data_IF_066296886381
#
_entry.id   IF_066296886381
#
_cell.length_a   1.000
_cell.length_b   1.000
_cell.length_c   1.000
_cell.angle_alpha   90.00
_cell.angle_beta   90.00
_cell.angle_gamma   90.00
#
_symmetry.space_group_name_H-M   'P 1'
#
loop_
_entity.id
_entity.type
_entity.pdbx_description
1 polymer ?
#
# COMPACT_ATOMS: atom_id res chain seq x y z
N UNK A 1 -10.54 17.06 5.61
CA UNK A 1 -11.13 16.61 6.81
C UNK A 1 -9.88 15.47 7.13
N UNK A 2 -8.97 16.24 8.39
CA UNK A 2 -7.87 15.98 8.69
C UNK A 2 -8.51 15.90 10.05
N UNK A 3 -7.48 14.12 11.26
CA UNK A 3 -7.95 14.60 12.60
C UNK A 3 -7.55 15.70 13.38
N UNK A 4 -8.46 16.79 13.58
CA UNK A 4 -8.09 18.13 14.00
C UNK A 4 -8.68 17.85 16.14
N UNK A 5 -8.97 19.27 16.19
CA UNK A 5 -9.19 19.63 17.72
C UNK A 5 -10.61 18.59 17.90
N UNK A 6 -11.13 18.81 17.10
CA UNK A 6 -12.78 18.25 17.84
C UNK A 6 -12.47 16.58 17.50
N UNK A 7 -12.15 15.56 16.97
CA UNK A 7 -11.78 14.70 16.79
C UNK A 7 -10.90 14.55 18.19
N UNK A 8 -9.82 14.77 18.42
CA UNK A 8 -9.00 14.84 19.43
C UNK A 8 -9.62 14.95 20.89
N UNK A 9 -10.71 15.83 21.01
CA UNK A 9 -11.99 16.14 22.05
C UNK A 9 -12.74 14.95 22.16
N UNK A 10 -13.21 14.12 21.36
CA UNK A 10 -14.08 13.05 20.99
C UNK A 10 -13.16 12.28 21.87
N UNK A 11 -11.96 11.72 21.62
CA UNK A 11 -11.02 10.33 22.20
C UNK A 11 -11.08 11.12 23.17
N UNK A 12 -10.79 11.92 24.32
CA UNK A 12 -10.32 12.34 25.96
C UNK A 12 -11.59 12.32 26.08
N UNK A 13 -12.31 12.43 25.47
CA UNK A 13 -13.94 12.49 26.35
C UNK A 13 -14.27 10.78 26.41
N UNK A 14 -13.91 10.15 25.58
CA UNK A 14 -14.50 8.96 25.14
C UNK A 14 -13.12 8.10 26.55
N UNK A 15 -12.04 8.56 26.88
CA UNK A 15 -11.30 7.72 27.32
C UNK A 15 -11.24 8.46 28.70
N UNK A 16 -12.23 9.32 29.00
CA UNK A 16 -12.61 9.96 30.69
C UNK A 16 -13.58 8.99 31.26
N UNK A 17 -14.73 8.34 30.26
CA UNK A 17 -15.70 8.16 30.61
C UNK A 17 -15.37 6.60 30.76
N UNK A 18 -14.27 5.77 30.03
CA UNK A 18 -13.72 4.42 30.16
C UNK A 18 -13.18 4.40 31.97
N UNK A 19 -12.06 5.54 31.80
CA UNK A 19 -11.75 5.82 33.16
C UNK A 19 -12.42 5.56 34.27
N UNK A 20 -13.71 6.50 34.27
CA UNK A 20 -14.31 6.42 35.49
C UNK A 20 -15.10 5.37 35.62
N UNK A 21 -15.45 4.36 34.77
CA UNK A 21 -15.52 2.91 34.86
C UNK A 21 -14.96 1.78 35.36
N UNK A 22 -13.37 1.97 35.04
CA UNK A 22 -12.68 1.37 35.70
C UNK A 22 -12.33 1.14 37.16
N UNK A 23 -12.84 0.50 37.52
CA UNK A 23 -12.16 0.02 39.22
C UNK A 23 -10.99 -0.36 39.47
N UNK A 24 -9.95 -0.50 37.90
CA UNK A 24 -9.29 -1.63 38.72
C UNK A 24 -7.81 -0.27 38.39
N UNK A 25 -8.05 0.97 38.15
CA UNK A 25 -7.13 1.99 37.79
C UNK A 25 -6.46 1.82 37.00
N UNK A 26 -6.60 1.28 35.76
CA UNK A 26 -5.64 0.90 34.72
C UNK A 26 -4.64 1.72 33.51
N UNK A 27 -3.58 2.30 33.56
CA UNK A 27 -3.24 3.08 32.18
C UNK A 27 -3.89 2.68 30.85
N UNK A 28 -4.21 3.56 30.38
CA UNK A 28 -5.16 3.81 29.21
C UNK A 28 -3.93 4.40 28.28
N UNK A 29 -3.73 4.02 26.83
CA UNK A 29 -2.63 3.98 26.39
C UNK A 29 -2.94 4.49 24.78
N UNK A 30 -3.09 6.52 24.62
CA UNK A 30 -3.17 6.12 23.37
C UNK A 30 -1.91 6.86 22.56
N UNK A 31 -1.97 6.23 21.39
CA UNK A 31 -1.30 6.30 20.28
C UNK A 31 -1.66 7.03 18.98
N UNK A 32 -1.16 8.37 19.06
CA UNK A 32 -1.56 9.30 17.86
C UNK A 32 -0.23 9.24 16.38
N UNK A 33 -0.99 8.76 15.29
CA UNK A 33 -0.19 8.57 14.27
C UNK A 33 0.08 9.44 13.51
N UNK A 34 1.32 10.08 12.59
CA UNK A 34 1.33 11.14 11.98
C UNK A 34 1.12 12.45 12.46
N UNK A 35 0.94 12.92 13.55
CA UNK A 35 0.57 14.14 14.62
C UNK A 35 1.01 15.51 13.33
N UNK A 36 2.08 15.34 13.28
CA UNK A 36 2.49 16.50 12.31
C UNK A 36 2.01 16.79 10.59
N UNK A 37 0.82 15.73 10.33
CA UNK A 37 0.56 16.35 9.24
C UNK A 37 -0.92 16.64 9.61
N UNK A 38 -1.61 17.37 10.62
CA UNK A 38 -2.43 17.89 11.06
C UNK A 38 -1.95 19.60 11.19
N UNK A 39 -2.37 20.52 10.55
CA UNK A 39 -2.87 22.07 11.02
C UNK A 39 -3.00 22.54 12.38
N UNK A 40 -3.27 21.44 13.24
CA UNK A 40 -4.15 21.75 14.59
C UNK A 40 -2.38 21.22 15.69
N UNK A 41 -1.55 21.33 15.20
CA UNK A 41 -0.08 20.83 15.80
C UNK A 41 0.02 21.59 17.13
N UNK A 42 -0.61 22.41 17.32
CA UNK A 42 -0.49 22.98 18.98
C UNK A 42 -1.19 22.76 19.51
N UNK A 43 -2.33 22.01 19.53
CA UNK A 43 -3.20 21.02 20.59
C UNK A 43 -2.07 19.79 20.31
N UNK A 44 -2.16 19.41 19.91
CA UNK A 44 -0.74 18.07 19.67
C UNK A 44 0.34 18.07 20.90
N UNK A 45 1.05 19.75 20.71
CA UNK A 45 1.82 19.46 21.80
C UNK A 45 1.12 20.15 22.76
N UNK A 46 -0.17 20.77 22.97
CA UNK A 46 -0.26 21.03 24.53
C UNK A 46 -0.63 19.64 25.17
N UNK A 47 -1.44 18.35 24.32
CA UNK A 47 -1.75 16.80 24.75
C UNK A 47 -0.73 16.03 25.09
N UNK A 48 0.72 16.20 24.08
CA UNK A 48 1.67 15.73 24.26
C UNK A 48 2.74 16.08 25.24
N UNK A 49 3.08 17.46 25.65
CA UNK A 49 3.88 18.05 26.24
C UNK A 49 3.17 18.41 27.53
N UNK A 50 2.49 18.90 27.52
CA UNK A 50 1.93 20.04 28.58
C UNK A 50 0.67 19.01 29.51
N UNK A 51 0.64 18.02 28.99
CA UNK A 51 -0.57 16.55 29.03
C UNK A 51 -1.83 17.66 29.50
N UNK A 52 -2.23 18.44 29.17
CA UNK A 52 -3.62 18.60 29.24
C UNK A 52 -4.44 18.92 27.72
N UNK A 53 -5.63 19.65 27.54
CA UNK A 53 -6.25 19.72 26.84
C UNK A 53 -7.18 20.84 26.60
N UNK A 54 -7.03 21.79 25.93
CA UNK A 54 -8.00 23.59 26.08
C UNK A 54 -8.14 23.57 27.65
N UNK A 55 -6.77 23.59 27.91
CA UNK A 55 -6.29 24.31 29.50
C UNK A 55 -6.34 23.25 30.77
N UNK A 56 -7.42 22.15 30.33
CA UNK A 56 -7.72 21.41 31.22
C UNK A 56 -6.67 19.93 31.62
N UNK A 57 -6.01 20.16 32.63
CA UNK A 57 -4.73 18.58 32.95
C UNK A 57 -5.45 17.53 32.86
N UNK A 58 -5.15 16.36 32.17
CA UNK A 58 -5.38 15.20 31.59
C UNK A 58 -5.23 14.31 33.10
N UNK A 59 -5.83 13.16 33.24
CA UNK A 59 -5.46 12.14 34.40
C UNK A 59 -4.32 11.52 33.88
N UNK A 60 -3.18 11.88 34.86
CA UNK A 60 -2.09 10.71 35.11
C UNK A 60 -2.16 9.60 34.50
N UNK A 61 -3.48 8.66 34.49
CA UNK A 61 -3.63 7.17 33.92
C UNK A 61 -3.94 7.36 32.81
N UNK A 62 -3.56 8.16 31.57
CA UNK A 62 -3.50 8.86 30.22
C UNK A 62 -2.08 8.42 29.71
N UNK A 63 -1.63 7.81 29.12
CA UNK A 63 -0.46 7.81 28.94
C UNK A 63 -0.30 8.18 27.12
N UNK A 64 -0.05 9.10 26.34
CA UNK A 64 0.03 10.00 25.19
C UNK A 64 1.39 9.13 24.41
N UNK A 65 1.23 8.31 23.49
CA UNK A 65 2.38 8.64 22.71
C UNK A 65 2.17 8.67 21.51
N UNK A 66 3.02 9.83 20.10
CA UNK A 66 3.04 10.03 19.35
C UNK A 66 4.12 9.63 18.15
N UNK A 67 3.75 9.75 16.99
CA UNK A 67 4.52 9.36 15.51
C UNK A 67 4.33 10.49 14.80
N UNK A 68 5.45 10.90 14.56
CA UNK A 68 5.34 12.31 13.76
C UNK A 68 6.06 11.76 12.56
N UNK A 69 5.93 12.71 11.25
CA UNK A 69 6.96 12.10 9.96
C UNK A 69 7.89 13.15 9.72
N UNK A 70 9.07 12.60 9.45
CA UNK A 70 10.28 13.82 9.13
C UNK A 70 10.40 14.20 8.59
N UNK A 71 10.81 15.66 8.71
CA UNK A 71 10.62 17.06 7.69
C UNK A 71 11.98 16.63 6.94
N UNK A 72 11.41 16.13 5.75
CA UNK A 72 12.81 15.73 4.66
C UNK A 72 12.23 16.44 3.33
N UNK A 73 13.73 17.17 2.32
CA UNK A 73 13.36 18.01 1.37
C UNK A 73 13.72 16.46 0.14
N UNK A 74 12.71 17.24 -0.60
CA UNK A 74 13.25 16.02 -1.83
C UNK A 74 14.77 16.75 -2.68
N UNK A 75 15.23 15.74 -2.91
CA UNK A 75 16.44 16.13 -3.35
C UNK A 75 16.50 16.47 -4.93
N UNK A 76 15.67 15.56 -5.99
CA UNK A 76 15.34 16.55 -7.32
C UNK A 76 14.13 17.47 -7.67
N UNK A 77 14.64 18.91 -7.39
CA UNK A 77 14.19 19.87 -7.96
C UNK A 77 13.46 20.18 -9.34
N UNK A 78 12.75 19.20 -9.68
CA UNK A 78 12.51 19.15 -11.43
C UNK A 78 11.30 19.94 -11.60
N UNK A 79 11.73 21.11 -12.39
CA UNK A 79 10.81 22.05 -12.55
C UNK A 79 8.97 21.33 -12.59
N UNK A 80 8.54 20.38 -13.31
CA UNK A 80 7.74 19.88 -14.07
C UNK A 80 7.17 19.69 -12.79
N UNK A 81 7.53 18.84 -11.81
CA UNK A 81 6.64 18.39 -11.14
C UNK A 81 6.40 18.56 -9.67
N UNK A 82 7.10 19.61 -9.44
CA UNK A 82 6.70 21.00 -8.65
C UNK A 82 5.79 22.17 -8.93
N UNK A 83 4.71 22.36 -8.44
CA UNK A 83 3.48 23.20 -8.21
C UNK A 83 4.43 24.41 -7.49
N UNK A 84 4.84 25.28 -8.18
CA UNK A 84 5.57 26.59 -7.85
C UNK A 84 4.84 27.22 -6.83
N UNK A 85 3.56 27.11 -7.15
CA UNK A 85 2.30 27.81 -6.28
C UNK A 85 2.32 27.53 -5.03
N UNK A 86 2.74 25.82 -4.79
CA UNK A 86 2.72 24.97 -3.35
C UNK A 86 3.93 24.96 -2.77
N UNK A 87 4.17 25.80 -1.35
CA UNK A 87 5.60 25.71 -0.96
C UNK A 87 5.71 24.28 -0.14
N UNK A 88 4.94 23.40 -0.21
CA UNK A 88 4.82 22.13 0.55
C UNK A 88 5.69 21.17 -0.47
N UNK A 89 5.72 21.15 -2.11
CA UNK A 89 6.10 20.88 -2.87
C UNK A 89 7.70 20.00 -2.85
N UNK A 90 8.13 21.02 -2.81
CA UNK A 90 9.46 20.53 -2.11
C UNK A 90 9.61 19.89 -1.15
N UNK A 91 8.88 19.53 -0.27
CA UNK A 91 8.75 18.12 0.85
C UNK A 91 8.28 16.75 0.51
N UNK A 92 9.19 15.78 1.03
CA UNK A 92 8.32 14.32 0.66
C UNK A 92 7.20 14.00 1.79
N UNK A 93 7.06 14.60 2.52
CA UNK A 93 6.13 14.70 3.15
C UNK A 93 5.07 15.86 3.59
N UNK A 94 3.91 16.07 3.34
CA UNK A 94 3.09 17.17 4.20
C UNK A 94 3.12 17.57 5.18
N UNK A 95 4.18 18.08 5.73
CA UNK A 95 3.90 18.09 7.74
C UNK A 95 4.09 19.49 7.87
N UNK A 96 3.21 19.41 9.03
CA UNK A 96 3.62 21.45 9.78
C UNK A 96 5.08 20.54 10.67
N UNK A 97 6.06 21.94 10.60
CA UNK A 97 7.09 22.04 11.19
C UNK A 97 6.96 21.74 12.67
N UNK A 98 7.19 21.22 13.66
CA UNK A 98 7.52 20.85 15.14
C UNK A 98 7.81 21.68 15.69
N UNK A 99 7.28 22.20 16.90
CA UNK A 99 7.86 23.22 17.60
C UNK A 99 8.78 22.75 18.71
N UNK A 100 10.09 24.06 18.97
CA UNK A 100 10.82 23.28 19.69
C UNK A 100 10.94 23.11 20.76
N UNK A 101 9.39 22.85 21.88
CA UNK A 101 9.63 22.02 22.95
C UNK A 101 9.29 20.42 22.56
N UNK A 102 8.61 20.58 21.50
CA UNK A 102 7.96 18.88 20.68
C UNK A 102 9.84 18.35 20.72
N UNK A 103 10.29 18.77 19.73
CA UNK A 103 11.66 18.27 19.35
C UNK A 103 12.46 17.58 20.67
N UNK A 104 12.30 18.11 21.58
CA UNK A 104 13.46 18.02 23.11
C UNK A 104 12.35 16.77 23.42
N UNK A 105 11.47 16.26 22.71
CA UNK A 105 10.64 14.96 23.17
C UNK A 105 11.10 14.05 22.04
N UNK A 106 11.54 14.28 21.03
CA UNK A 106 11.46 13.67 19.98
C UNK A 106 12.61 12.35 19.49
N UNK A 107 12.91 11.60 19.57
CA UNK A 107 13.53 10.50 18.98
C UNK A 107 13.75 9.79 17.65
N UNK A 108 15.05 9.33 17.17
CA UNK A 108 14.47 8.38 15.71
C UNK A 108 13.94 7.37 16.46
N UNK A 109 12.90 6.44 15.71
CA UNK A 109 12.40 5.48 15.43
C UNK A 109 13.55 4.43 14.51
N UNK A 110 14.07 4.77 13.98
CA UNK A 110 15.05 3.92 12.95
C UNK A 110 14.14 3.81 11.50
N UNK A 111 14.95 3.11 10.97
CA UNK A 111 14.34 2.83 9.33
C UNK A 111 14.56 0.65 9.76
N UNK A 112 13.33 0.43 8.88
CA UNK A 112 13.95 -1.62 8.80
C UNK A 112 14.57 -1.20 8.35
N UNK A 113 15.27 -2.71 8.51
CA UNK A 113 16.50 -2.80 8.05
C UNK A 113 16.27 -4.37 6.98
N UNK A 114 17.17 -4.19 5.82
CA UNK A 114 16.54 -4.79 4.89
C UNK A 114 16.51 -6.62 5.15
N UNK A 115 17.24 -7.11 6.52
CA UNK A 115 16.87 -8.38 6.61
C UNK A 115 15.34 -8.29 7.31
N UNK A 116 14.64 -7.16 8.09
CA UNK A 116 13.89 -7.39 8.98
C UNK A 116 12.46 -6.96 7.64
N UNK A 117 12.97 -6.37 6.98
CA UNK A 117 11.78 -5.90 5.87
C UNK A 117 11.11 -7.47 5.07
N UNK A 118 12.58 -8.16 4.75
CA UNK A 118 12.77 -9.46 4.49
C UNK A 118 11.66 -10.32 4.96
N UNK A 119 11.68 -10.47 6.10
CA UNK A 119 10.82 -11.00 7.07
C UNK A 119 9.17 -10.89 7.33
N UNK A 120 9.25 -9.42 7.16
CA UNK A 120 7.90 -8.98 7.06
C UNK A 120 7.55 -8.91 5.71
N UNK A 121 8.21 -9.56 4.38
CA UNK A 121 7.77 -9.88 3.60
C UNK A 121 6.77 -11.36 3.46
N UNK A 122 7.89 -12.06 4.19
CA UNK A 122 7.65 -13.54 4.34
C UNK A 122 6.22 -13.59 5.17
N UNK A 123 6.51 -12.87 6.30
CA UNK A 123 5.34 -13.36 7.54
C UNK A 123 3.94 -12.44 6.85
N UNK A 124 3.68 -12.00 5.84
CA UNK A 124 2.61 -11.12 5.17
C UNK A 124 2.14 -12.09 3.86
N UNK A 125 3.38 -13.13 3.29
CA UNK A 125 3.21 -13.72 2.43
C UNK A 125 2.57 -15.20 2.84
N UNK A 126 2.78 -15.65 3.78
CA UNK A 126 2.31 -16.41 4.39
C UNK A 126 0.93 -16.20 5.00
N UNK A 127 0.71 -15.13 5.94
CA UNK A 127 -0.78 -14.45 6.43
C UNK A 127 -1.86 -14.79 4.71
N UNK A 128 -1.26 -14.11 3.30
CA UNK A 128 -1.72 -14.11 2.29
C UNK A 128 -2.62 -15.53 2.23
N UNK A 129 -1.85 -16.69 1.89
CA UNK A 129 -1.41 -17.87 1.69
C UNK A 129 -2.49 -19.14 2.91
N UNK A 130 -2.19 -18.81 4.23
CA UNK A 130 -2.99 -19.04 5.18
C UNK A 130 -4.71 -18.24 5.05
N UNK A 131 -4.81 -17.45 4.01
CA UNK A 131 -6.14 -17.35 3.98
C UNK A 131 -6.82 -18.02 3.02
N UNK A 132 -6.58 -18.91 2.23
CA UNK A 132 -7.09 -20.58 1.77
C UNK A 132 -6.88 -21.76 2.75
N UNK A 133 -7.70 -22.69 2.69
CA UNK A 133 -7.95 -24.04 3.34
C UNK A 133 -6.78 -24.62 2.49
N UNK A 134 -5.92 -25.49 3.44
CA UNK A 134 -4.64 -26.23 3.28
C UNK A 134 -4.74 -26.98 2.36
N UNK A 135 -6.31 -27.33 2.09
CA UNK A 135 -6.07 -28.68 1.22
C UNK A 135 -6.56 -28.47 -0.21
N UNK A 136 -6.77 -27.44 -0.32
CA UNK A 136 -6.67 -26.56 -1.74
C UNK A 136 -5.81 -26.72 -2.23
N UNK A 137 -5.78 -26.65 -3.97
CA UNK A 137 -4.51 -26.67 -5.21
C UNK A 137 -3.97 -25.20 -4.81
N UNK A 138 -4.74 -24.54 -4.78
CA UNK A 138 -4.30 -22.88 -4.87
C UNK A 138 -3.09 -22.88 -3.56
N UNK A 139 -4.02 -23.16 -1.84
CA UNK A 139 -2.56 -23.06 -1.41
C UNK A 139 -1.76 -24.05 -1.65
N UNK A 140 -1.25 -25.00 -2.02
CA UNK A 140 0.24 -25.87 -2.74
C UNK A 140 0.23 -25.37 -3.37
N UNK A 141 -0.20 -24.76 -4.14
CA UNK A 141 0.57 -23.67 -5.43
C UNK A 141 0.91 -22.28 -4.67
N UNK A 142 0.63 -21.54 -4.36
CA UNK A 142 1.18 -20.59 -4.02
C UNK A 142 2.32 -20.95 -2.76
N UNK A 143 2.23 -22.31 -1.58
CA UNK A 143 3.10 -22.36 -0.93
C UNK A 143 4.80 -22.77 -1.97
N UNK A 144 4.46 -24.03 -3.07
CA UNK A 144 5.60 -23.88 -4.36
C UNK A 144 6.29 -22.35 -4.26
N UNK A 145 5.71 -21.76 -4.20
CA UNK A 145 6.03 -20.47 -4.99
C UNK A 145 6.43 -19.44 -3.90
N UNK A 146 6.25 -19.97 -2.57
CA UNK A 146 6.61 -18.96 -1.66
C UNK A 146 7.64 -18.44 -1.55
N UNK A 147 8.57 -18.92 -1.73
CA UNK A 147 10.43 -18.17 -2.29
C UNK A 147 10.43 -17.34 -2.94
N UNK A 148 9.57 -17.60 -4.22
CA UNK A 148 9.42 -16.49 -5.73
C UNK A 148 8.84 -15.56 -5.17
N UNK A 149 7.55 -15.66 -4.43
CA UNK A 149 6.96 -14.09 -4.06
C UNK A 149 8.11 -12.84 -3.35
N UNK A 150 8.14 -13.72 -2.40
CA UNK A 150 9.05 -12.95 -1.45
C UNK A 150 10.39 -12.84 -2.04
N UNK A 151 11.14 -13.26 -2.82
CA UNK A 151 11.89 -12.42 -3.38
C UNK A 151 12.03 -11.81 -4.49
N UNK A 152 11.24 -11.75 -4.94
CA UNK A 152 10.26 -11.07 -6.42
C UNK A 152 10.11 -9.71 -5.83
N UNK A 153 9.17 -9.69 -4.58
CA UNK A 153 8.75 -8.03 -3.75
C UNK A 153 9.92 -7.57 -3.54
N UNK A 154 10.77 -8.26 -2.67
CA UNK A 154 12.03 -7.57 -2.09
C UNK A 154 12.98 -7.19 -3.05
N UNK A 155 13.35 -7.67 -3.94
CA UNK A 155 13.92 -7.42 -5.27
C UNK A 155 12.95 -5.76 -5.68
N UNK A 156 11.46 -5.79 -5.89
CA UNK A 156 10.68 -4.80 -6.16
C UNK A 156 11.29 -3.72 -5.44
N UNK A 157 10.70 -3.96 -4.15
CA UNK A 157 10.67 -2.97 -3.25
C UNK A 157 12.64 -2.14 -2.82
N UNK A 158 13.66 -3.22 -3.20
CA UNK A 158 14.60 -2.74 -3.08
C UNK A 158 15.07 -1.83 -4.57
N UNK A 159 14.78 -2.06 -5.66
CA UNK A 159 14.85 -1.38 -6.19
C UNK A 159 13.91 0.09 -6.34
N UNK A 160 12.84 0.03 -6.29
CA UNK A 160 12.22 1.17 -6.23
C UNK A 160 12.97 1.93 -5.25
N UNK A 161 13.25 1.65 -3.72
CA UNK A 161 13.94 2.34 -2.67
C UNK A 161 15.15 3.16 -3.40
N UNK A 162 15.52 2.36 -4.27
CA UNK A 162 17.04 3.16 -4.86
C UNK A 162 16.39 4.09 -5.80
N UNK A 163 15.77 3.68 -7.11
CA UNK A 163 15.38 4.62 -8.35
C UNK A 163 14.76 5.46 -8.19
N UNK A 164 13.87 5.34 -6.71
CA UNK A 164 12.68 6.76 -6.53
C UNK A 164 12.71 7.14 -5.26
N UNK A 165 14.21 7.11 -4.29
CA UNK A 165 15.10 7.20 -3.09
C UNK A 165 14.30 8.74 -2.74
N UNK A 166 14.21 9.74 -3.69
CA UNK A 166 13.68 11.19 -3.70
C UNK A 166 12.65 11.96 -4.10
N UNK A 167 11.89 10.49 -4.27
CA UNK A 167 10.54 11.05 -5.14
C UNK A 167 9.70 10.30 -4.53
N UNK A 168 9.57 9.10 -4.04
CA UNK A 168 9.02 8.06 -3.73
C UNK A 168 9.41 7.23 -2.28
N UNK A 169 8.60 7.02 -0.97
CA UNK A 169 8.62 6.56 -0.11
C UNK A 169 7.84 5.44 -0.67
N UNK A 170 8.73 3.84 -0.16
CA UNK A 170 8.36 2.74 -0.49
C UNK A 170 8.63 1.85 1.01
N UNK A 171 7.19 1.36 1.42
CA UNK A 171 7.21 0.69 2.62
C UNK A 171 6.49 -0.36 2.61
N UNK A 172 6.30 -0.99 3.86
CA UNK A 172 4.93 -2.01 4.21
C UNK A 172 4.17 -2.13 3.04
N UNK A 173 3.04 -1.39 3.19
CA UNK A 173 1.87 -0.51 2.38
C UNK A 173 2.30 -0.86 1.00
N UNK A 174 3.43 -0.96 0.20
CA UNK A 174 3.71 -1.31 -1.36
C UNK A 174 2.91 -2.92 -0.90
N UNK A 175 4.01 -3.45 -0.36
CA UNK A 175 4.16 -5.21 -0.33
C UNK A 175 2.53 -5.71 -0.26
N UNK A 176 2.26 -5.30 0.97
CA UNK A 176 0.42 -5.22 1.40
C UNK A 176 -0.33 -5.24 0.37
N UNK A 177 -0.04 -4.31 -0.94
CA UNK A 177 -1.26 -3.85 -2.20
C UNK A 177 -0.79 -5.08 -3.10
N UNK A 178 0.93 -5.34 -3.11
CA UNK A 178 0.88 -6.46 -4.07
C UNK A 178 0.97 -7.87 -3.70
N UNK A 179 0.91 -8.49 -2.31
CA UNK A 179 -0.04 -9.36 -1.65
C UNK A 179 -1.40 -9.20 -1.61
N UNK A 180 -2.24 -8.37 -1.40
CA UNK A 180 -3.47 -8.41 -1.84
C UNK A 180 -4.00 -8.67 -3.36
N UNK A 181 -3.41 -8.11 -4.40
CA UNK A 181 -3.42 -8.04 -5.69
C UNK A 181 -3.40 -9.79 -5.92
N UNK A 182 -2.32 -10.09 -5.74
CA UNK A 182 -2.23 -11.56 -6.28
C UNK A 182 -3.14 -12.51 -5.30
N UNK A 183 -3.67 -11.97 -4.56
CA UNK A 183 -4.03 -13.22 -3.72
C UNK A 183 -5.77 -13.03 -3.89
N UNK A 184 -6.17 -12.23 -4.57
CA UNK A 184 -7.75 -11.42 -5.14
C UNK A 184 -7.43 -12.50 -6.81
N UNK A 185 -6.11 -11.96 -7.07
CA UNK A 185 -6.36 -12.78 -8.72
C UNK A 185 -5.60 -14.58 -8.29
N UNK A 186 -5.69 -14.81 -7.29
CA UNK A 186 -5.38 -16.63 -7.42
C UNK A 186 -7.11 -16.86 -6.43
N UNK A 187 -7.88 -16.19 -6.21
CA UNK A 187 -9.33 -16.50 -5.66
C UNK A 187 -10.12 -16.54 -7.11
N UNK A 188 -9.36 -15.59 -8.27
CA UNK A 188 -10.20 -15.99 -9.29
C UNK A 188 -9.67 -17.36 -10.40
N UNK A 189 -8.61 -17.93 -10.05
CA UNK A 189 -8.20 -19.38 -10.45
C UNK A 189 -9.22 -20.17 -10.06
N UNK A 190 -9.47 -19.94 -8.41
CA UNK A 190 -10.42 -21.44 -8.16
C UNK A 190 -11.39 -21.88 -8.73
N UNK A 191 -12.27 -20.63 -9.40
CA UNK A 191 -13.62 -20.48 -10.40
C UNK A 191 -13.08 -21.52 -11.78
N UNK A 192 -11.57 -21.67 -12.05
CA UNK A 192 -11.10 -21.55 -13.50
C UNK A 192 -10.58 -23.22 -13.22
N UNK A 193 -10.38 -23.89 -12.35
CA UNK A 193 -10.13 -24.95 -12.66
C UNK A 193 -10.27 -26.34 -11.58
N UNK A 194 -10.64 -27.46 -11.95
CA UNK A 194 -10.33 -29.05 -11.96
C UNK A 194 -9.49 -29.91 -12.62
N UNK A 195 -8.93 -28.89 -13.48
CA UNK A 195 -7.84 -30.20 -14.42
C UNK A 195 -6.40 -29.45 -14.93
N UNK A 196 -5.48 -28.67 -14.58
CA UNK A 196 -4.42 -28.09 -14.65
C UNK A 196 -3.45 -27.92 -13.83
N UNK A 197 -2.61 -28.84 -13.45
CA UNK A 197 -1.35 -28.64 -12.45
C UNK A 197 -0.04 -28.17 -12.87
N UNK A 198 0.11 -27.64 -14.57
CA UNK A 198 0.90 -27.12 -15.33
C UNK A 198 0.68 -25.86 -15.09
N UNK A 199 -0.20 -25.22 -15.13
CA UNK A 199 -1.18 -24.15 -15.68
C UNK A 199 -0.11 -22.95 -15.06
N UNK A 200 0.79 -21.71 -15.70
CA UNK A 200 1.35 -21.09 -15.74
C UNK A 200 1.00 -19.34 -14.75
N UNK A 201 -0.42 -19.83 -14.15
CA UNK A 201 -1.40 -18.64 -13.46
C UNK A 201 -0.67 -18.34 -12.45
N UNK A 202 0.11 -18.60 -11.35
CA UNK A 202 0.90 -18.13 -10.22
C UNK A 202 1.75 -17.51 -10.73
N UNK A 203 2.69 -17.41 -11.60
CA UNK A 203 3.39 -16.94 -12.43
C UNK A 203 3.41 -15.62 -13.08
N UNK A 204 1.75 -15.35 -13.71
CA UNK A 204 1.02 -14.11 -14.43
C UNK A 204 0.22 -13.39 -13.34
N UNK A 205 -0.33 -14.19 -12.51
CA UNK A 205 -0.83 -13.48 -11.36
C UNK A 205 0.30 -12.58 -10.36
N UNK A 206 1.25 -13.29 -9.93
CA UNK A 206 2.66 -12.50 -9.31
C UNK A 206 2.82 -11.42 -10.29
N UNK A 207 2.91 -11.44 -12.09
CA UNK A 207 3.67 -10.29 -12.92
C UNK A 207 2.44 -9.26 -13.02
N UNK A 208 1.25 -9.33 -12.57
CA UNK A 208 0.43 -8.61 -12.99
C UNK A 208 0.01 -7.77 -11.34
N UNK A 209 0.26 -8.24 -10.15
CA UNK A 209 0.68 -7.63 -8.76
C UNK A 209 1.58 -7.10 -8.82
N UNK A 210 2.84 -7.39 -9.33
CA UNK A 210 3.88 -6.49 -9.32
C UNK A 210 4.55 -5.34 -10.13
N UNK A 211 3.43 -5.71 -11.78
CA UNK A 211 3.49 -4.48 -12.18
C UNK A 211 2.34 -3.63 -12.04
N UNK A 212 1.30 -3.49 -11.15
CA UNK A 212 0.42 -2.61 -10.42
C UNK A 212 1.35 -2.12 -9.73
N UNK A 213 1.77 -2.20 -8.69
CA UNK A 213 2.77 -1.75 -7.30
C UNK A 213 3.41 -1.14 -7.88
N UNK A 214 4.50 -1.76 -8.25
CA UNK A 214 5.74 -1.53 -8.25
C UNK A 214 6.56 -0.93 -10.16
N UNK A 215 5.68 -1.68 -11.17
CA UNK A 215 6.54 -1.39 -12.56
C UNK A 215 5.77 0.22 -12.95
N UNK A 216 4.41 0.03 -12.94
CA UNK A 216 3.94 1.19 -13.45
C UNK A 216 4.03 2.31 -13.16
N UNK A 217 4.49 2.57 -11.81
CA UNK A 217 5.06 4.41 -11.14
C UNK A 217 6.56 4.34 -11.71
N UNK A 218 7.45 3.96 -12.46
CA UNK A 218 8.21 4.05 -13.20
C UNK A 218 8.17 4.56 -14.59
N UNK A 219 8.54 5.84 -14.29
CA UNK A 219 9.22 6.21 -15.87
C UNK A 219 10.17 5.30 -16.82
N UNK A 220 10.21 5.69 -17.98
CA UNK A 220 10.86 4.49 -18.97
C UNK A 220 12.10 4.18 -18.93
N UNK A 221 12.90 4.73 -18.03
CA UNK A 221 13.95 4.23 -18.06
C UNK A 221 13.95 3.53 -16.51
N UNK A 222 13.59 3.52 -15.91
CA UNK A 222 12.98 2.92 -14.71
C UNK A 222 12.53 1.33 -15.10
N UNK A 223 11.41 1.65 -15.79
CA UNK A 223 10.87 0.49 -16.87
C UNK A 223 12.11 -0.34 -17.05
N UNK A 224 12.51 0.20 -17.75
CA UNK A 224 13.89 -1.25 -18.76
C UNK A 224 14.65 -1.67 -17.60
N UNK A 225 15.27 -0.36 -16.60
CA UNK A 225 15.94 -1.38 -16.15
C UNK A 225 15.45 -2.36 -14.73
N UNK A 226 14.11 -2.23 -14.19
CA UNK A 226 12.92 -3.05 -13.61
C UNK A 226 12.77 -4.44 -14.45
N UNK A 227 12.87 -4.30 -15.76
CA UNK A 227 12.85 -4.89 -16.83
C UNK A 227 13.91 -6.19 -16.85
N UNK A 228 14.70 -5.70 -16.46
CA UNK A 228 15.92 -6.17 -16.65
C UNK A 228 16.58 -7.55 -15.44
N UNK A 229 16.07 -6.45 -14.27
CA UNK A 229 16.48 -7.22 -13.15
C UNK A 229 15.47 -8.71 -13.18
N UNK A 230 14.28 -8.13 -13.75
CA UNK A 230 13.29 -9.12 -12.98
C UNK A 230 13.54 -10.18 -14.05
N UNK A 231 13.93 -9.63 -15.33
CA UNK A 231 14.29 -10.78 -16.58
C UNK A 231 15.34 -11.63 -16.31
N UNK A 232 16.73 -11.35 -15.86
CA UNK A 232 17.44 -11.91 -14.61
C UNK A 232 17.03 -13.02 -14.19
N UNK A 233 16.16 -12.72 -12.64
CA UNK A 233 15.54 -13.78 -12.24
C UNK A 233 14.53 -14.86 -13.09
N UNK A 234 13.78 -14.25 -13.46
CA UNK A 234 12.85 -14.92 -14.21
C UNK A 234 13.48 -15.96 -15.60
N UNK A 235 14.22 -15.45 -15.98
CA UNK A 235 14.53 -15.99 -17.51
C UNK A 235 13.58 -15.44 -18.28
N UNK A 236 13.35 -14.68 -18.27
CA UNK A 236 11.61 -14.13 -19.13
C UNK A 236 11.36 -12.67 -19.11
N UNK A 237 11.35 -12.10 -19.97
CA UNK A 237 10.86 -10.82 -20.24
C UNK A 237 10.03 -10.13 -18.79
N UNK A 238 9.76 -9.15 -18.07
CA UNK A 238 8.22 -8.63 -16.88
C UNK A 238 8.06 -8.08 -18.26
N UNK A 239 7.99 -7.22 -18.66
CA UNK A 239 7.52 -6.26 -19.23
C UNK A 239 6.58 -6.94 -20.81
N UNK A 240 7.10 -7.57 -21.32
CA UNK A 240 6.53 -8.45 -22.75
C UNK A 240 5.12 -9.56 -21.93
N UNK A 241 5.46 -9.83 -20.86
CA UNK A 241 4.90 -10.70 -20.27
C UNK A 241 3.63 -10.00 -19.47
N UNK A 242 3.38 -8.60 -19.04
CA UNK A 242 2.79 -7.71 -18.76
C UNK A 242 1.80 -7.35 -19.97
N UNK A 243 2.73 -7.03 -20.75
CA UNK A 243 1.85 -6.35 -21.72
C UNK A 243 1.01 -7.65 -22.64
N UNK A 244 1.27 -8.43 -22.69
CA UNK A 244 0.25 -9.45 -23.26
C UNK A 244 -0.73 -10.00 -21.88
N UNK A 245 -1.03 -9.21 -20.68
CA UNK A 245 -2.18 -9.36 -20.07
C UNK A 245 -2.51 -7.96 -20.22
N UNK A 246 -2.25 -7.18 -20.49
CA UNK A 246 -2.96 -5.71 -20.83
C UNK A 246 -3.28 -5.92 -22.10
N UNK A 247 -2.77 -6.30 -22.88
CA UNK A 247 -3.54 -6.69 -24.23
C UNK A 247 -4.74 -7.73 -24.13
N UNK A 248 -4.48 -8.70 -23.33
CA UNK A 248 -5.77 -9.71 -23.04
C UNK A 248 -6.94 -8.91 -22.28
N UNK A 249 -6.72 -8.10 -21.08
CA UNK A 249 -7.90 -7.42 -20.78
C UNK A 249 -8.34 -6.15 -21.56
N UNK A 250 -7.74 -5.45 -22.17
CA UNK A 250 -8.03 -5.01 -23.25
C UNK A 250 -8.65 -5.04 -24.30
N UNK A 251 -8.48 -6.30 -25.10
CA UNK A 251 -10.03 -6.96 -25.50
C UNK A 251 -10.83 -7.34 -25.50
N UNK A 252 -11.26 -6.98 -23.74
CA UNK A 252 -12.20 -7.47 -23.22
C UNK A 252 -13.12 -5.79 -23.04
N UNK A 253 -12.82 -5.38 -23.52
CA UNK A 253 -13.70 -4.02 -22.69
C UNK A 253 -14.36 -3.47 -24.56
N UNK A 254 -15.34 -3.16 -24.63
CA UNK A 254 -16.59 -2.65 -25.56
C UNK A 254 -15.68 -0.97 -25.59
N UNK A 255 -15.06 -0.97 -26.96
CA UNK A 255 -14.42 0.65 -26.92
C UNK A 255 -15.52 0.99 -28.15
N UNK A 256 -16.30 1.85 -27.85
CA UNK A 256 -16.80 3.28 -28.61
C UNK A 256 -15.70 2.89 -30.39
N UNK A 257 -16.24 3.28 -31.35
CA UNK A 257 -15.95 2.95 -32.86
C UNK A 257 -14.84 4.58 -33.09
N UNK A 258 -14.99 5.49 -32.23
CA UNK A 258 -14.14 6.67 -32.24
C UNK A 258 -13.05 6.64 -31.84
N UNK A 259 -12.85 5.39 -30.58
CA UNK A 259 -11.66 5.77 -29.55
C UNK A 259 -10.34 4.99 -30.79
N UNK A 260 -9.66 5.77 -30.28
CA UNK A 260 -8.45 4.98 -30.99
C UNK A 260 -7.77 4.10 -29.65
N UNK A 261 -7.78 2.74 -29.35
CA UNK A 261 -6.87 2.14 -28.61
C UNK A 261 -5.69 2.10 -28.45
N UNK A 262 -4.73 3.12 -27.95
CA UNK A 262 -3.59 3.09 -28.13
C UNK A 262 -2.83 2.51 -26.45
N UNK A 263 -1.19 2.05 -26.73
CA UNK A 263 -0.54 1.61 -25.48
C UNK A 263 -0.80 2.10 -24.46
N UNK A 264 -1.05 2.99 -24.16
CA UNK A 264 -0.97 4.41 -22.82
C UNK A 264 -2.65 4.11 -22.44
N UNK A 265 -3.44 4.37 -23.78
CA UNK A 265 -5.26 3.97 -22.68
C UNK A 265 -5.27 2.61 -22.00
N UNK A 266 -4.38 1.59 -22.90
CA UNK A 266 -4.76 0.41 -22.56
C UNK A 266 -4.17 -0.01 -20.83
N UNK A 267 -2.64 0.56 -20.92
CA UNK A 267 -2.16 0.52 -19.82
C UNK A 267 -2.65 1.56 -18.51
N UNK A 268 -3.90 2.13 -18.99
CA UNK A 268 -4.60 3.38 -18.13
C UNK A 268 -6.03 2.51 -17.43
N UNK A 269 -6.34 1.82 -18.58
CA UNK A 269 -7.75 0.79 -18.26
C UNK A 269 -7.36 -0.57 -17.57
N UNK A 270 -6.32 -0.86 -17.80
CA UNK A 270 -5.88 -2.01 -16.83
C UNK A 270 -5.27 -1.67 -15.69
N UNK A 271 -4.47 -0.73 -15.03
CA UNK A 271 -4.54 0.09 -13.85
C UNK A 271 -5.67 0.52 -13.50
N UNK A 272 -6.98 1.21 -13.73
CA UNK A 272 -8.31 1.45 -13.42
C UNK A 272 -8.97 0.35 -13.10
N UNK A 273 -9.29 -0.35 -14.05
CA UNK A 273 -9.78 -1.91 -13.72
C UNK A 273 -9.03 -2.36 -12.17
N UNK A 274 -8.33 -2.68 -12.04
CA UNK A 274 -7.76 -3.52 -10.73
C UNK A 274 -7.95 -2.11 -10.00
N UNK A 275 -7.05 -1.15 -10.06
CA UNK A 275 -7.70 -0.70 -8.74
C UNK A 275 -9.03 -0.38 -8.53
N UNK A 276 -10.09 -0.29 -9.14
CA UNK A 276 -11.62 -0.23 -8.85
C UNK A 276 -11.65 -1.92 -8.08
N UNK A 277 -11.49 -2.92 -8.87
CA UNK A 277 -11.68 -3.87 -8.19
C UNK A 277 -11.47 -4.22 -6.73
N UNK A 278 -10.45 -3.80 -6.84
CA UNK A 278 -9.16 -3.79 -4.79
C UNK A 278 -10.63 -2.62 -4.42
N UNK A 279 -11.25 -1.21 -4.81
CA UNK A 279 -11.67 -0.32 -4.06
C UNK A 279 -13.35 -1.37 -3.28
N UNK A 280 -13.53 -1.95 -4.82
CA UNK A 280 -15.08 -2.80 -4.64
C UNK A 280 -14.86 -3.50 -3.55
N UNK A 281 -13.42 -4.90 -3.64
CA UNK A 281 -13.65 -5.82 -2.65
C UNK A 281 -13.33 -5.37 -1.23
N UNK A 282 -12.90 -4.37 -1.02
CA UNK A 282 -12.95 -3.65 0.47
C UNK A 282 -14.04 -2.93 0.85
N UNK A 283 -15.05 -2.92 0.30
CA UNK A 283 -16.32 -1.98 0.60
C UNK A 283 -17.06 -3.57 1.05
N UNK A 284 -17.05 -4.17 0.61
CA UNK A 284 -18.23 -5.46 0.44
C UNK A 284 -19.11 -5.39 0.18
N UNK A 285 -19.83 -4.27 -0.87
CA UNK A 285 -20.96 -3.74 -1.38
C UNK A 285 -20.46 -4.46 -3.05
N UNK A 286 -21.36 -5.14 -3.50
CA UNK A 286 -21.50 -5.87 -5.21
C UNK A 286 -20.24 -6.15 -5.35
N UNK A 287 -19.12 -6.72 -4.97
CA UNK A 287 -18.37 -8.06 -5.92
C UNK A 287 -19.52 -9.14 -6.82
N UNK A 288 -20.51 -9.84 -6.07
CA UNK A 288 -21.03 -10.92 -6.72
C UNK A 288 -21.81 -10.13 -8.07
N UNK A 289 -21.88 -9.26 -8.40
CA UNK A 289 -22.77 -8.63 -9.74
C UNK A 289 -21.72 -8.23 -10.34
N UNK A 290 -20.50 -7.86 -10.12
CA UNK A 290 -19.42 -7.14 -10.67
C UNK A 290 -18.38 -8.94 -11.51
N UNK A 291 -18.42 -10.09 -10.38
CA UNK A 291 -17.94 -11.21 -10.55
C UNK A 291 -19.09 -11.73 -12.05
N UNK A 292 -20.07 -11.97 -11.49
CA UNK A 292 -20.74 -12.28 -12.76
C UNK A 292 -20.75 -11.22 -14.15
N UNK A 293 -20.75 -10.44 -14.39
CA UNK A 293 -20.38 -9.18 -15.64
C UNK A 293 -18.94 -9.83 -16.11
N UNK A 294 -17.79 -10.09 -15.13
CA UNK A 294 -16.48 -10.55 -15.76
C UNK A 294 -16.29 -11.76 -16.37
N UNK A 295 -17.44 -13.07 -15.83
CA UNK A 295 -17.77 -13.90 -16.13
C UNK A 295 -18.42 -13.76 -17.43
N UNK A 296 -19.28 -13.32 -17.77
CA UNK A 296 -20.73 -12.90 -18.36
C UNK A 296 -19.72 -12.54 -20.03
N UNK A 297 -18.87 -11.55 -19.91
CA UNK A 297 -17.77 -10.90 -20.88
C UNK A 297 -16.99 -11.91 -21.43
N UNK A 298 -17.03 -13.26 -20.81
CA UNK A 298 -15.77 -13.92 -21.56
C UNK A 298 -14.32 -13.55 -20.57
N UNK A 299 -14.18 -13.04 -19.31
CA UNK A 299 -13.13 -12.50 -18.79
C UNK A 299 -12.32 -14.14 -18.27
N UNK A 300 -11.68 -14.93 -19.32
CA UNK A 300 -11.69 -15.91 -18.81
C UNK A 300 -10.37 -16.31 -18.72
N UNK A 301 -9.86 -16.17 -17.34
CA UNK A 301 -8.63 -15.97 -16.78
C UNK A 301 -7.52 -17.71 -17.54
N UNK A 302 -7.31 -18.11 -18.84
CA UNK A 302 -7.04 -19.29 -19.11
C UNK A 302 -5.41 -18.85 -18.85
#
# INVERSE_FOLDING_TARGET
AGFGRHEIRQVMEDCRVRLSKDKEKKEMWIFLDEVNTSPDIGWFKELICDHSLDGVKISDQIKIIAACNPYRPRKIQNSEVMNLSDPSSKWVYRVVPLCDTMKEYVWPFGQLSALDEKQYIRAMTKQIKDKFDNNTVIYKKIQQWELKIIEDIDASQSFLRKHLANEFIVSLRDVSRCLNFFYWLMQQYETVLENDNKSPWTGRALNIALGLCYYFRLDDNGRKMYNDIMSQRNKRSFSELLDSEIKNLSESFVIPPQVALHNTLKENLFILFFCVIMLDTLSHRNTKQFHQKLKDNKFHFN
#
